data_IF_488783561154
#
_entry.id   IF_488783561154
#
_cell.length_a   1.000
_cell.length_b   1.000
_cell.length_c   1.000
_cell.angle_alpha   90.00
_cell.angle_beta   90.00
_cell.angle_gamma   90.00
#
_symmetry.space_group_name_H-M   'P 1'
#
loop_
_entity.id
_entity.type
_entity.pdbx_description
1 polymer ?
#
# COMPACT_ATOMS: atom_id res chain seq x y z
N UNK A 1 -1.72 0.36 -5.91
CA UNK A 1 -1.34 -1.10 -6.60
C UNK A 1 -0.54 -0.62 -6.96
N UNK A 2 0.58 -1.45 -6.24
CA UNK A 2 1.78 -1.72 -7.74
C UNK A 2 1.05 -2.56 -8.91
N UNK A 3 1.15 -1.88 -10.15
CA UNK A 3 0.46 -2.38 -11.07
C UNK A 3 0.96 -3.75 -11.62
N UNK A 4 2.54 -4.25 -11.70
CA UNK A 4 3.24 -4.78 -11.90
C UNK A 4 2.30 -6.61 -10.85
N UNK A 5 2.31 -6.16 -9.85
CA UNK A 5 1.64 -7.15 -8.52
C UNK A 5 0.22 -7.31 -9.22
N UNK A 6 -0.38 -6.64 -9.56
CA UNK A 6 -2.18 -6.80 -9.77
C UNK A 6 -1.99 -7.60 -11.19
N UNK A 7 -0.74 -7.21 -11.75
CA UNK A 7 -0.82 -7.92 -13.31
C UNK A 7 -0.49 -9.27 -13.21
N UNK A 8 0.54 -9.74 -12.22
CA UNK A 8 1.17 -11.06 -11.93
C UNK A 8 -0.04 -12.04 -11.41
N UNK A 9 -0.52 -11.42 -10.40
CA UNK A 9 -1.78 -11.75 -9.62
C UNK A 9 -2.96 -12.30 -10.88
N UNK A 10 -3.21 -11.14 -11.56
CA UNK A 10 -4.56 -11.75 -13.09
C UNK A 10 -3.22 -13.13 -13.60
N UNK A 11 -2.12 -13.03 -13.79
CA UNK A 11 -1.74 -14.09 -14.90
C UNK A 11 -1.56 -15.30 -14.09
N UNK A 12 -1.52 -15.71 -12.57
CA UNK A 12 -1.23 -16.45 -12.09
C UNK A 12 -3.09 -17.00 -12.08
N UNK A 13 -4.20 -16.39 -11.75
CA UNK A 13 -5.75 -16.28 -11.83
C UNK A 13 -6.11 -16.89 -13.08
N UNK A 14 -5.63 -16.47 -14.32
CA UNK A 14 -5.96 -16.78 -15.52
C UNK A 14 -5.51 -18.04 -15.76
N UNK A 15 -4.07 -18.46 -15.16
CA UNK A 15 -3.81 -19.82 -15.60
C UNK A 15 -4.20 -21.00 -14.72
N UNK A 16 -4.57 -20.41 -13.82
CA UNK A 16 -5.35 -21.65 -12.73
C UNK A 16 -6.63 -21.88 -13.39
N UNK A 17 -7.69 -20.58 -13.97
CA UNK A 17 -8.53 -20.89 -14.95
C UNK A 17 -9.11 -21.86 -15.76
N UNK A 18 -7.27 -21.32 -16.63
CA UNK A 18 -7.10 -21.82 -18.09
C UNK A 18 -7.14 -23.28 -17.71
N UNK A 19 -6.72 -23.88 -16.86
CA UNK A 19 -6.43 -25.53 -16.11
C UNK A 19 -7.63 -25.91 -15.79
N UNK A 20 -8.54 -25.25 -15.54
CA UNK A 20 -9.69 -25.63 -13.97
C UNK A 20 -10.93 -25.98 -16.02
N UNK A 21 -10.64 -25.12 -16.67
CA UNK A 21 -11.53 -24.86 -17.97
C UNK A 21 -11.16 -26.44 -18.78
N UNK A 22 -9.85 -26.44 -18.67
CA UNK A 22 -9.07 -27.68 -19.44
C UNK A 22 -9.56 -28.93 -18.86
N UNK A 23 -10.00 -28.74 -17.90
CA UNK A 23 -10.36 -30.45 -17.36
C UNK A 23 -12.42 -30.46 -17.60
N UNK A 24 -12.85 -29.72 -17.70
CA UNK A 24 -14.14 -29.74 -18.02
C UNK A 24 -13.85 -29.61 -19.45
N UNK A 25 -13.49 -29.56 -20.30
CA UNK A 25 -13.49 -29.32 -21.92
C UNK A 25 -13.88 -31.06 -22.62
N UNK A 26 -13.14 -31.89 -22.19
CA UNK A 26 -13.29 -33.53 -22.46
C UNK A 26 -15.16 -33.55 -22.41
N UNK A 27 -15.61 -32.78 -21.26
CA UNK A 27 -17.03 -33.23 -21.07
C UNK A 27 -17.90 -32.21 -21.80
N UNK A 28 -17.71 -30.94 -22.45
CA UNK A 28 -18.47 -30.13 -22.87
C UNK A 28 -19.34 -30.44 -23.98
N UNK A 29 -19.66 -31.30 -24.58
CA UNK A 29 -20.64 -32.01 -25.23
C UNK A 29 -21.72 -32.58 -24.61
N UNK A 30 -22.02 -32.76 -23.17
CA UNK A 30 -22.95 -33.38 -22.63
C UNK A 30 -23.23 -33.53 -21.25
N UNK A 31 -22.01 -32.44 -20.43
CA UNK A 31 -21.66 -32.08 -19.06
C UNK A 31 -23.01 -30.90 -18.74
N UNK A 32 -23.70 -30.71 -18.22
CA UNK A 32 -24.00 -29.98 -17.15
C UNK A 32 -23.60 -29.61 -16.15
N UNK A 33 -23.92 -28.01 -15.30
CA UNK A 33 -23.20 -27.95 -14.21
C UNK A 33 -24.23 -29.05 -13.07
N UNK A 34 -25.18 -29.20 -13.42
CA UNK A 34 -25.68 -30.46 -12.66
C UNK A 34 -25.26 -32.10 -12.53
N UNK A 35 -24.60 -32.36 -13.53
CA UNK A 35 -24.15 -33.33 -13.59
C UNK A 35 -22.48 -33.31 -13.13
N UNK A 36 -22.20 -32.27 -13.03
CA UNK A 36 -20.34 -31.52 -12.34
C UNK A 36 -21.25 -31.80 -10.98
N UNK A 37 -21.88 -30.72 -10.30
CA UNK A 37 -22.56 -31.03 -9.21
C UNK A 37 -22.75 -32.84 -8.63
N UNK A 38 -23.30 -33.44 -9.18
CA UNK A 38 -23.67 -35.08 -9.12
C UNK A 38 -22.11 -36.25 -8.52
N UNK A 39 -21.20 -35.46 -9.70
CA UNK A 39 -19.75 -35.92 -9.41
C UNK A 39 -19.13 -35.26 -8.18
N UNK A 40 -19.41 -34.49 -7.70
CA UNK A 40 -18.97 -33.90 -6.36
C UNK A 40 -18.15 -32.59 -6.55
N UNK A 41 -18.16 -32.24 -7.73
CA UNK A 41 -17.81 -30.97 -7.89
C UNK A 41 -18.49 -29.69 -7.42
N UNK A 42 -18.01 -28.82 -6.45
CA UNK A 42 -18.99 -27.97 -5.65
C UNK A 42 -19.33 -26.53 -6.95
N UNK A 43 -20.19 -26.26 -6.19
CA UNK A 43 -20.11 -24.53 -7.45
C UNK A 43 -19.76 -23.51 -7.46
N UNK A 44 -18.94 -23.55 -6.25
CA UNK A 44 -17.43 -22.49 -6.87
C UNK A 44 -16.46 -22.91 -7.49
N UNK A 45 -16.38 -24.00 -7.53
CA UNK A 45 -15.12 -24.55 -8.68
C UNK A 45 -15.82 -24.55 -10.47
N UNK A 46 -17.01 -24.80 -10.62
CA UNK A 46 -17.65 -24.40 -11.80
C UNK A 46 -18.29 -22.67 -11.97
N UNK A 47 -18.30 -21.75 -10.71
CA UNK A 47 -18.44 -20.59 -11.18
C UNK A 47 -16.61 -20.20 -11.72
N UNK A 48 -16.08 -20.51 -11.05
CA UNK A 48 -14.46 -20.07 -10.94
C UNK A 48 -14.12 -20.70 -12.65
N UNK A 49 -14.55 -21.82 -12.90
CA UNK A 49 -13.80 -22.36 -14.17
C UNK A 49 -14.31 -21.16 -15.28
N UNK A 50 -15.66 -20.98 -15.15
CA UNK A 50 -16.55 -19.77 -16.16
C UNK A 50 -16.52 -18.80 -16.24
N UNK A 51 -15.29 -18.19 -15.11
CA UNK A 51 -15.24 -16.82 -14.67
C UNK A 51 -14.47 -16.20 -15.84
N UNK A 52 -14.44 -14.93 -16.59
CA UNK A 52 -14.40 -14.05 -17.67
C UNK A 52 -13.35 -13.51 -16.93
N UNK A 53 -12.73 -13.28 -17.99
CA UNK A 53 -11.25 -12.44 -17.91
C UNK A 53 -11.67 -10.84 -16.87
N UNK A 54 -13.03 -10.19 -17.71
CA UNK A 54 -12.77 -9.16 -17.23
C UNK A 54 -13.60 -9.59 -15.56
N UNK A 55 -14.57 -10.52 -15.28
CA UNK A 55 -15.14 -10.58 -13.93
C UNK A 55 -13.54 -10.97 -13.06
N UNK A 56 -12.56 -11.04 -13.52
CA UNK A 56 -10.93 -11.30 -12.62
C UNK A 56 -10.70 -9.54 -12.79
N UNK A 57 -10.71 -9.20 -13.76
CA UNK A 57 -10.20 -7.76 -13.71
C UNK A 57 -11.06 -7.13 -12.29
N UNK A 58 -12.09 -6.96 -12.53
CA UNK A 58 -13.26 -6.16 -11.78
C UNK A 58 -13.52 -6.81 -10.20
N UNK A 59 -13.03 -8.15 -9.75
CA UNK A 59 -12.52 -8.42 -8.26
C UNK A 59 -11.20 -7.74 -8.11
N UNK A 60 -10.29 -8.29 -9.10
CA UNK A 60 -9.10 -7.32 -8.42
C UNK A 60 -8.96 -6.06 -8.09
N UNK A 61 -10.21 -5.17 -8.76
CA UNK A 61 -10.31 -3.68 -8.25
C UNK A 61 -11.09 -3.60 -7.28
N UNK A 62 -12.02 -4.86 -7.06
CA UNK A 62 -12.16 -4.47 -5.52
C UNK A 62 -11.65 -4.95 -4.41
N UNK A 63 -10.39 -5.48 -4.55
CA UNK A 63 -9.47 -5.76 -3.70
C UNK A 63 -9.15 -4.68 -2.66
N UNK A 64 -9.14 -4.29 -1.26
CA UNK A 64 -8.91 -3.13 -1.30
C UNK A 64 -7.05 -3.26 -0.74
N UNK A 65 -6.42 -2.52 -0.27
CA UNK A 65 -5.27 -2.48 -0.40
C UNK A 65 -4.79 -3.21 1.46
N UNK A 66 -4.14 -3.71 1.02
CA UNK A 66 -3.89 -4.70 2.53
C UNK A 66 -3.02 -3.61 3.23
N UNK A 67 -2.83 -3.58 4.47
CA UNK A 67 -1.94 -2.92 5.60
C UNK A 67 -0.92 -1.90 5.02
N UNK A 68 -0.83 -0.75 5.09
CA UNK A 68 0.29 0.32 4.84
C UNK A 68 0.24 0.58 3.24
N UNK A 69 -0.09 -0.57 2.32
CA UNK A 69 0.09 -0.48 1.08
C UNK A 69 -0.60 0.60 0.41
N UNK A 70 -1.13 1.24 0.38
CA UNK A 70 -2.06 2.85 0.12
C UNK A 70 -2.96 2.02 0.87
N UNK A 71 -2.99 1.96 2.03
CA UNK A 71 -4.39 2.09 3.08
C UNK A 71 -4.79 3.43 3.22
N UNK A 72 -5.99 3.92 3.13
CA UNK A 72 -6.87 5.37 3.73
C UNK A 72 -7.36 4.82 4.65
N UNK A 73 -7.15 5.90 5.82
CA UNK A 73 -7.29 6.26 7.16
C UNK A 73 -8.33 7.04 6.91
N UNK A 74 -9.46 7.42 7.24
CA UNK A 74 -10.04 8.93 7.52
C UNK A 74 -9.93 9.53 8.82
N UNK A 75 -9.40 10.50 9.17
CA UNK A 75 -8.80 11.40 10.48
C UNK A 75 -9.84 12.57 10.41
N UNK A 76 -10.95 12.56 11.14
CA UNK A 76 -11.43 13.67 11.56
C UNK A 76 -11.84 14.28 10.00
N UNK A 77 -12.28 13.85 9.04
CA UNK A 77 -12.39 14.52 7.80
C UNK A 77 -11.31 14.18 7.03
N UNK A 78 -9.74 13.78 6.79
CA UNK A 78 -8.45 14.32 6.13
C UNK A 78 -8.43 12.76 6.21
N UNK A 79 -8.75 12.41 4.84
CA UNK A 79 -8.32 10.92 4.15
C UNK A 79 -6.19 10.39 4.48
N UNK A 80 -6.09 10.14 5.14
CA UNK A 80 -4.42 9.73 5.36
C UNK A 80 -3.94 8.10 5.13
N UNK A 81 -3.20 8.30 3.76
CA UNK A 81 -3.03 7.18 3.09
C UNK A 81 -1.67 6.80 3.85
N UNK A 82 -1.39 5.69 4.15
CA UNK A 82 -0.10 5.13 4.36
C UNK A 82 0.05 4.46 2.93
N UNK A 83 1.70 4.71 3.05
CA UNK A 83 2.65 4.29 2.13
C UNK A 83 3.45 3.72 2.09
N UNK A 84 3.96 2.72 2.23
CA UNK A 84 5.11 1.18 3.04
C UNK A 84 6.57 1.40 1.90
N UNK A 85 7.70 2.34 2.19
CA UNK A 85 8.60 1.91 1.09
C UNK A 85 9.66 1.45 1.99
N UNK A 86 10.39 0.36 0.95
CA UNK A 86 11.55 -0.63 1.84
C UNK A 86 12.75 -0.84 1.03
N UNK A 87 12.95 0.49 0.01
CA UNK A 87 13.75 0.02 -0.76
C UNK A 87 14.03 0.57 -2.04
N UNK A 88 14.96 1.74 -2.72
CA UNK A 88 15.09 2.50 -4.01
C UNK A 88 13.37 2.77 -4.79
N UNK A 89 14.16 1.53 -5.32
CA UNK A 89 13.18 0.99 -6.25
C UNK A 89 10.91 1.49 -5.86
N UNK A 90 10.78 0.98 -4.65
CA UNK A 90 9.91 0.80 -4.49
C UNK A 90 8.94 2.63 -4.23
N UNK A 91 10.07 3.48 -3.12
CA UNK A 91 10.06 4.51 -3.02
C UNK A 91 9.72 5.80 -4.46
N UNK A 92 10.76 5.01 -5.10
CA UNK A 92 10.41 5.86 -6.48
C UNK A 92 8.92 5.73 -7.01
N UNK A 93 8.78 4.40 -7.37
CA UNK A 93 7.50 4.92 -7.60
C UNK A 93 6.17 4.70 -6.86
N UNK A 94 6.65 5.01 -5.49
CA UNK A 94 5.39 5.28 -4.78
C UNK A 94 5.41 7.15 -5.02
N UNK A 95 6.59 7.79 -5.00
CA UNK A 95 6.75 9.13 -5.59
C UNK A 95 5.89 9.28 -6.92
N UNK A 96 6.34 8.25 -7.60
CA UNK A 96 5.77 8.33 -9.08
C UNK A 96 3.90 7.85 -9.40
N UNK A 97 3.42 7.64 -8.32
CA UNK A 97 2.18 7.04 -8.23
C UNK A 97 1.59 7.81 -7.47
N UNK A 98 1.39 8.80 -6.85
CA UNK A 98 0.31 9.59 -5.66
C UNK A 98 1.17 10.84 -5.81
N UNK A 99 0.85 11.73 -6.52
CA UNK A 99 1.02 13.05 -6.96
C UNK A 99 1.41 13.91 -5.38
N UNK A 100 2.14 15.16 -5.03
CA UNK A 100 2.19 15.33 -3.71
C UNK A 100 1.36 17.19 -3.82
N UNK A 101 0.87 17.50 -5.21
CA UNK A 101 0.01 18.44 -4.92
C UNK A 101 -1.38 18.06 -4.62
N UNK A 102 -1.42 19.35 -3.44
CA UNK A 102 -2.33 19.62 -2.56
C UNK A 102 -3.13 18.49 -1.66
N UNK A 103 -1.62 17.52 -0.96
CA UNK A 103 -1.13 16.93 -0.26
C UNK A 103 -0.71 17.34 0.78
N UNK A 104 -0.49 17.29 1.97
CA UNK A 104 0.20 17.10 2.77
C UNK A 104 1.15 15.67 3.22
N UNK A 105 2.39 16.00 3.11
CA UNK A 105 3.41 14.85 2.81
C UNK A 105 4.24 14.85 4.46
N UNK A 106 4.44 13.41 4.62
CA UNK A 106 5.27 13.13 5.81
C UNK A 106 5.89 11.66 5.27
N UNK A 107 7.22 11.70 5.88
CA UNK A 107 8.02 10.90 5.94
C UNK A 107 8.55 10.39 6.87
N UNK A 108 8.56 9.25 7.41
CA UNK A 108 8.72 8.74 8.79
C UNK A 108 9.48 7.09 8.26
N UNK A 109 11.00 7.60 8.67
CA UNK A 109 12.17 6.85 8.38
C UNK A 109 12.46 5.93 10.03
N UNK A 110 11.91 4.66 9.91
CA UNK A 110 13.28 3.81 10.90
C UNK A 110 14.00 3.05 10.64
N UNK A 111 15.22 2.29 11.14
CA UNK A 111 15.92 1.40 11.08
C UNK A 111 16.21 0.37 12.12
N UNK A 112 15.00 -0.34 12.49
CA UNK A 112 14.94 -1.67 12.81
C UNK A 112 14.87 -2.40 12.30
N UNK A 113 15.48 -3.75 13.04
CA UNK A 113 16.15 -5.18 12.32
C UNK A 113 14.93 -6.01 11.35
N UNK A 114 13.90 -5.71 11.14
CA UNK A 114 12.43 -5.40 10.23
C UNK A 114 12.27 -4.75 9.05
N UNK A 115 13.46 -3.31 9.44
CA UNK A 115 12.90 -2.46 7.86
C UNK A 115 14.48 -2.51 7.31
N UNK A 116 15.33 -3.71 7.81
CA UNK A 116 16.60 -3.45 7.71
C UNK A 116 18.03 -2.22 8.22
N UNK A 117 18.48 -2.92 8.42
CA UNK A 117 19.71 -1.43 9.47
C UNK A 117 20.37 -0.66 8.61
N UNK A 118 20.79 -1.15 7.33
CA UNK A 118 21.07 -0.14 6.38
C UNK A 118 20.26 0.68 5.46
N UNK A 119 20.26 1.86 6.15
CA UNK A 119 19.46 3.28 5.19
C UNK A 119 19.84 3.81 4.02
N UNK A 120 21.12 3.69 4.33
CA UNK A 120 22.27 4.09 3.16
C UNK A 120 21.11 4.36 1.21
N UNK A 121 20.73 3.22 1.32
CA UNK A 121 19.83 2.87 -0.18
C UNK A 121 18.71 4.26 -0.34
N UNK A 122 18.06 5.39 1.01
CA UNK A 122 18.03 6.93 0.61
C UNK A 122 18.19 7.36 -0.19
N UNK A 123 20.06 7.12 -0.32
CA UNK A 123 20.63 8.34 -1.38
C UNK A 123 20.74 7.63 -2.92
N UNK A 124 19.58 7.19 -3.00
CA UNK A 124 20.05 6.15 -4.39
C UNK A 124 18.14 6.36 -4.68
N UNK A 125 17.34 7.42 -3.88
CA UNK A 125 16.10 7.94 -4.53
C UNK A 125 15.87 9.39 -4.65
N UNK A 126 15.28 9.55 -5.92
CA UNK A 126 14.95 11.11 -6.34
C UNK A 126 14.15 11.67 -5.90
N UNK A 127 13.92 12.81 -4.80
CA UNK A 127 13.14 13.22 -3.78
C UNK A 127 12.25 14.33 -4.76
N UNK A 128 13.03 15.10 -6.09
CA UNK A 128 12.75 15.76 -6.92
C UNK A 128 11.43 16.70 -6.79
N UNK A 129 10.94 15.68 -7.12
CA UNK A 129 8.93 15.82 -7.69
C UNK A 129 8.71 16.03 -6.20
N UNK A 130 8.98 16.36 -4.56
CA UNK A 130 8.69 17.31 -3.28
C UNK A 130 9.05 18.47 -3.72
N UNK A 131 9.83 19.31 -4.12
CA UNK A 131 10.55 20.40 -4.10
C UNK A 131 9.82 21.66 -3.68
N UNK A 132 8.34 21.13 -4.86
CA UNK A 132 7.75 22.80 -4.91
C UNK A 132 6.71 22.31 -3.78
N UNK A 133 6.31 21.06 -3.14
CA UNK A 133 5.09 20.96 -2.02
C UNK A 133 6.20 21.20 -0.81
N UNK A 134 6.88 20.75 -0.82
CA UNK A 134 8.02 20.22 0.55
C UNK A 134 7.18 18.85 1.52
N UNK A 135 7.95 18.90 2.43
CA UNK A 135 8.08 17.86 3.43
C UNK A 135 6.97 18.24 4.56
N UNK A 136 5.67 18.46 5.40
CA UNK A 136 5.77 18.76 6.31
C UNK A 136 5.75 18.34 7.45
N UNK A 137 6.20 17.26 7.45
CA UNK A 137 7.09 16.26 8.47
C UNK A 137 8.01 15.37 8.18
N UNK A 138 8.79 15.41 8.90
CA UNK A 138 9.98 14.11 8.96
C UNK A 138 10.15 13.51 9.92
N UNK A 139 9.91 12.25 10.09
CA UNK A 139 9.99 11.54 11.86
C UNK A 139 10.71 9.98 11.68
N UNK A 140 10.45 9.96 13.00
CA UNK A 140 10.92 8.25 13.02
C UNK A 140 12.95 8.34 13.57
N UNK A 141 13.36 7.48 13.92
CA UNK A 141 14.83 6.61 14.45
C UNK A 141 15.57 7.92 13.43
N UNK A 142 15.57 7.05 12.09
CA UNK A 142 16.30 8.58 10.98
C UNK A 142 15.88 9.30 10.59
N UNK A 143 15.01 10.22 11.26
CA UNK A 143 14.32 12.00 11.03
C UNK A 143 15.74 12.48 10.44
N UNK A 144 16.93 12.90 11.29
CA UNK A 144 17.75 13.64 11.17
C UNK A 144 18.15 13.31 9.43
N UNK A 145 18.60 11.83 8.67
CA UNK A 145 19.27 11.15 8.01
C UNK A 145 18.00 11.65 6.73
N UNK A 146 17.07 11.57 7.07
CA UNK A 146 16.16 11.90 6.03
C UNK A 146 16.23 13.22 5.87
N UNK A 147 15.97 14.33 6.85
CA UNK A 147 16.22 15.55 6.44
C UNK A 147 17.36 16.20 6.04
N UNK A 148 18.36 15.90 6.03
CA UNK A 148 19.81 15.89 4.97
C UNK A 148 19.62 15.76 3.94
N UNK A 149 18.97 14.53 3.81
CA UNK A 149 18.68 13.74 2.64
C UNK A 149 17.73 14.57 1.53
N UNK A 150 16.76 15.09 1.94
CA UNK A 150 15.69 16.18 1.43
C UNK A 150 16.35 17.14 1.07
N UNK A 151 17.39 18.17 2.41
CA UNK A 151 17.67 19.22 1.73
C UNK A 151 18.85 19.44 0.55
N UNK A 152 19.31 18.05 0.46
CA UNK A 152 20.63 17.63 -0.91
C UNK A 152 19.54 17.45 -2.05
N UNK A 153 18.34 17.39 -2.12
CA UNK A 153 17.52 17.29 -3.25
C UNK A 153 16.73 18.85 -3.11
N UNK A 154 16.77 19.68 -2.39
CA UNK A 154 16.18 20.72 -2.54
C UNK A 154 14.71 20.74 -2.18
N UNK A 155 14.81 20.20 -1.62
CA UNK A 155 12.88 19.63 -0.41
C UNK A 155 13.04 19.94 0.96
N UNK A 156 12.26 21.46 0.78
CA UNK A 156 12.19 22.23 2.09
C UNK A 156 11.48 21.29 2.85
N UNK A 157 11.93 21.36 4.13
CA UNK A 157 11.37 20.23 5.21
C UNK A 157 10.68 21.60 6.78
N UNK A 158 9.75 21.20 6.99
CA UNK A 158 8.68 21.97 8.04
C UNK A 158 9.10 21.80 9.27
N UNK A 159 9.35 20.88 9.60
CA UNK A 159 9.16 19.96 10.53
C UNK A 159 9.61 18.66 10.63
N UNK A 160 10.86 18.69 11.98
CA UNK A 160 11.36 17.05 12.23
C UNK A 160 11.32 16.78 13.72
N UNK A 161 10.54 15.90 14.12
CA UNK A 161 10.52 15.48 15.30
C UNK A 161 10.41 13.63 15.19
N UNK A 162 11.49 13.70 15.72
CA UNK A 162 11.75 11.97 16.33
C UNK A 162 11.12 11.16 17.09
N UNK A 163 9.98 11.34 17.75
CA UNK A 163 8.74 11.10 18.12
C UNK A 163 7.97 10.82 17.39
N UNK A 164 7.72 9.66 17.31
CA UNK A 164 6.70 9.58 16.01
C UNK A 164 5.16 9.36 16.33
N UNK A 165 4.66 8.73 17.16
CA UNK A 165 3.69 9.46 17.97
C UNK A 165 3.01 10.89 18.16
N UNK A 166 4.00 11.38 18.27
CA UNK A 166 3.63 12.79 18.55
C UNK A 166 3.73 13.78 17.09
N UNK A 167 4.80 13.20 16.66
CA UNK A 167 4.92 14.01 15.04
C UNK A 167 3.77 13.22 14.57
N UNK A 168 2.97 12.19 13.92
CA UNK A 168 1.72 11.69 13.73
C UNK A 168 1.06 12.26 14.09
N UNK A 169 0.28 12.94 15.52
CA UNK A 169 -0.59 13.07 16.13
C UNK A 169 -0.72 14.77 15.22
N UNK A 170 0.71 15.80 15.45
CA UNK A 170 0.54 17.03 15.15
C UNK A 170 0.65 16.84 13.78
N UNK A 171 1.04 16.07 12.67
CA UNK A 171 1.11 16.00 11.30
C UNK A 171 -0.73 15.85 10.83
N UNK A 172 -1.35 14.73 11.70
CA UNK A 172 -3.07 14.75 11.07
C UNK A 172 -3.52 16.01 11.39
N UNK A 173 -3.52 16.65 12.59
CA UNK A 173 -4.21 17.72 13.30
C UNK A 173 -4.20 18.90 12.53
N UNK A 174 -2.64 18.89 11.68
CA UNK A 174 -2.41 20.46 10.44
C UNK A 174 -3.46 20.14 9.32
N UNK A 175 -3.71 21.32 9.20
CA UNK A 175 -4.30 21.09 7.84
C UNK A 175 -5.88 20.55 7.62
N UNK A 176 -6.82 20.54 8.73
CA UNK A 176 -8.10 20.02 8.47
C UNK A 176 -8.85 19.27 7.29
N UNK A 177 -9.27 18.64 7.01
CA UNK A 177 -9.61 18.16 5.78
C UNK A 177 -8.46 18.16 4.26
N UNK A 178 -7.37 18.38 4.48
CA UNK A 178 -6.28 18.75 3.88
C UNK A 178 -6.04 16.85 3.47
N UNK A 179 -5.83 16.32 2.40
CA UNK A 179 -5.27 14.40 2.09
C UNK A 179 -3.85 14.47 2.78
N UNK A 180 -3.57 13.57 3.41
CA UNK A 180 -2.26 13.24 3.54
C UNK A 180 -1.55 12.08 3.25
N UNK A 181 -0.55 12.04 2.96
CA UNK A 181 0.34 11.22 2.61
C UNK A 181 1.43 10.78 3.52
N UNK A 182 1.54 9.20 4.08
CA UNK A 182 2.88 9.41 5.35
C UNK A 182 3.46 8.37 4.55
N UNK A 183 4.96 8.35 4.06
CA UNK A 183 5.35 7.42 3.63
C UNK A 183 6.40 6.81 4.58
N UNK A 184 6.45 5.36 4.95
CA UNK A 184 6.96 4.85 5.78
C UNK A 184 7.91 3.39 5.70
N UNK A 185 8.79 3.23 6.50
CA UNK A 185 9.41 2.03 6.70
C UNK A 185 8.39 1.12 7.44
N UNK A 186 8.92 0.00 7.76
CA UNK A 186 7.84 -1.16 7.97
C UNK A 186 7.24 -0.73 9.62
N UNK A 187 8.40 -0.70 10.06
CA UNK A 187 8.18 -0.30 11.71
C UNK A 187 7.52 1.32 12.29
N UNK A 188 8.12 2.10 10.88
CA UNK A 188 7.54 3.22 11.31
C UNK A 188 5.77 3.10 10.79
N UNK A 189 5.61 2.68 9.94
CA UNK A 189 4.44 2.29 9.39
C UNK A 189 3.14 1.75 10.60
N UNK A 190 4.14 0.47 11.38
CA UNK A 190 2.81 -0.24 12.47
C UNK A 190 3.06 0.69 13.62
N UNK A 191 4.12 1.77 13.93
CA UNK A 191 4.16 2.93 14.87
C UNK A 191 2.64 3.98 14.61
N UNK A 192 3.18 4.21 13.43
CA UNK A 192 2.44 5.25 12.80
C UNK A 192 0.26 4.73 12.51
N UNK A 193 0.50 3.60 12.28
CA UNK A 193 -0.79 2.73 11.87
C UNK A 193 -1.29 3.00 13.67
N UNK A 194 -0.54 2.31 14.78
CA UNK A 194 -0.99 2.07 16.19
C UNK A 194 -1.25 3.61 16.42
N UNK A 195 -0.58 4.55 16.47
CA UNK A 195 -0.99 5.77 16.79
C UNK A 195 -2.29 6.66 15.81
N UNK A 196 -2.21 6.35 14.33
CA UNK A 196 -3.70 6.75 14.44
C UNK A 196 -4.83 5.96 14.60
N UNK A 197 -4.86 4.22 15.18
CA UNK A 197 -5.99 3.38 15.34
C UNK A 197 -6.42 4.70 17.19
N UNK A 198 -5.70 5.17 17.56
CA UNK A 198 -5.78 5.74 18.84
C UNK A 198 -7.25 7.11 18.63
N UNK A 199 -6.82 7.89 17.59
CA UNK A 199 -7.62 8.73 17.13
C UNK A 199 -8.75 8.46 15.69
N UNK A 200 -8.33 7.53 14.99
CA UNK A 200 -9.81 6.96 14.09
C UNK A 200 -9.56 5.70 14.46
N UNK A 201 -10.65 5.20 13.19
CA UNK A 201 -11.00 3.59 13.29
C UNK A 201 -10.44 3.21 12.15
N UNK A 202 -9.60 2.52 12.58
CA UNK A 202 -8.31 1.72 11.76
C UNK A 202 -8.92 0.00 11.47
N UNK A 203 -8.93 -0.16 10.08
CA UNK A 203 -9.00 -1.77 9.75
C UNK A 203 -8.59 -2.74 10.68
N UNK A 204 -9.24 -3.87 10.96
CA UNK A 204 -8.39 -4.42 11.67
C UNK A 204 -7.43 -5.76 11.19
N UNK A 205 -6.11 -5.96 10.93
CA UNK A 205 -4.81 -5.77 9.91
C UNK A 205 -4.99 -7.58 9.42
N UNK A 206 -6.09 -8.07 10.44
CA UNK A 206 -6.03 -9.58 10.41
C UNK A 206 -4.43 -10.39 10.97
N UNK A 207 -3.28 -9.83 11.16
CA UNK A 207 -2.31 -9.94 11.66
C UNK A 207 -1.85 -10.27 13.02
N UNK A 208 -1.98 -11.27 12.77
CA UNK A 208 -2.21 -12.35 14.35
C UNK A 208 -2.99 -12.26 15.68
N UNK A 209 -3.74 -13.09 14.97
CA UNK A 209 -4.43 -14.20 16.08
C UNK A 209 -3.31 -15.79 16.36
#
# INVERSE_FOLDING_TARGET
YNLYNAAAALAVVRAVVADAQAMFLPFEQNVTDELLRQVGISQRMIDFAHSTTQAMIDAAAEVTPAFGRGEVIDVNGSPVELLLVKNPMGFRLSLASFTPEGCDTMIAINDEYADGRDMSWLWDVDFSSLRDTGVAMVSGVRAWDMALRLEYDQVPVNSVNTELEEAVSTFVNANPGAPKHIYCTYTAMLKTRAALGKIAEVADAGVGK
#
